data_IF_402715568888
#
_entry.id   IF_402715568888
#
_cell.length_a   1.000
_cell.length_b   1.000
_cell.length_c   1.000
_cell.angle_alpha   90.00
_cell.angle_beta   90.00
_cell.angle_gamma   90.00
#
_symmetry.space_group_name_H-M   'P 1'
#
loop_
_entity.id
_entity.type
_entity.pdbx_description
1 polymer ?
#
# COMPACT_ATOMS: atom_id res chain seq x y z
N UNK A 1 6.34 -1.74 20.22
CA UNK A 1 7.24 -3.00 21.08
C UNK A 1 5.85 -4.09 20.42
N UNK A 2 6.00 -5.29 20.16
CA UNK A 2 4.93 -5.96 20.50
C UNK A 2 4.89 -6.21 21.92
N UNK A 3 3.37 -6.75 22.34
CA UNK A 3 3.29 -7.43 23.71
C UNK A 3 3.77 -8.98 23.75
N UNK A 4 4.32 -8.85 25.17
CA UNK A 4 4.88 -10.24 25.32
C UNK A 4 3.89 -11.69 24.91
N UNK A 5 2.48 -11.09 24.22
CA UNK A 5 1.61 -12.07 23.93
C UNK A 5 1.84 -12.69 22.94
N UNK A 6 3.02 -12.57 22.19
CA UNK A 6 3.32 -13.25 20.52
C UNK A 6 4.37 -13.46 20.32
N UNK A 7 4.90 -14.53 19.47
CA UNK A 7 6.35 -15.02 19.33
C UNK A 7 6.26 -14.35 17.94
N UNK A 8 7.36 -13.37 17.61
CA UNK A 8 7.61 -12.69 16.07
C UNK A 8 7.83 -14.00 15.22
N UNK A 9 7.61 -13.83 14.15
CA UNK A 9 7.48 -14.31 12.93
C UNK A 9 8.97 -14.71 12.18
N UNK A 10 9.98 -14.48 12.79
CA UNK A 10 11.24 -14.48 12.25
C UNK A 10 11.71 -15.23 13.49
N UNK A 11 11.15 -15.44 14.54
CA UNK A 11 11.57 -16.44 15.85
C UNK A 11 11.45 -17.81 15.63
N UNK A 12 9.73 -17.56 15.27
CA UNK A 12 9.19 -18.53 14.93
C UNK A 12 9.61 -19.79 13.42
N UNK A 13 10.54 -18.86 12.53
CA UNK A 13 10.91 -19.56 11.62
C UNK A 13 12.34 -20.40 11.94
N UNK A 14 13.13 -19.69 13.13
CA UNK A 14 14.34 -19.62 13.04
C UNK A 14 14.32 -21.34 14.45
N UNK A 15 13.17 -21.30 14.70
CA UNK A 15 12.86 -21.90 16.28
C UNK A 15 13.02 -23.19 15.41
N UNK A 16 12.04 -23.26 14.24
CA UNK A 16 11.79 -24.35 13.33
C UNK A 16 12.74 -24.74 12.40
N UNK A 17 13.61 -24.46 12.38
CA UNK A 17 14.67 -24.60 11.36
C UNK A 17 14.37 -24.58 9.97
N UNK A 18 13.31 -23.47 9.40
CA UNK A 18 12.91 -23.62 8.61
C UNK A 18 13.65 -22.06 7.87
N UNK A 19 14.06 -22.24 6.43
CA UNK A 19 15.20 -20.74 5.94
C UNK A 19 13.77 -19.87 5.90
N UNK A 20 13.63 -18.55 6.06
CA UNK A 20 12.63 -17.77 5.34
C UNK A 20 13.05 -16.34 4.99
N UNK A 21 13.34 -16.28 4.01
CA UNK A 21 13.65 -15.38 3.21
C UNK A 21 12.33 -13.90 3.37
N UNK A 22 12.63 -12.73 3.66
CA UNK A 22 12.11 -11.74 4.34
C UNK A 22 12.00 -11.17 2.69
N UNK A 23 12.94 -11.35 1.90
CA UNK A 23 13.47 -10.52 0.55
C UNK A 23 11.95 -10.72 -0.47
N UNK A 24 11.00 -11.91 -0.42
CA UNK A 24 10.22 -11.82 -0.77
C UNK A 24 9.28 -11.17 -1.47
N UNK A 25 8.71 -10.47 0.31
CA UNK A 25 7.70 -9.54 0.48
C UNK A 25 7.86 -7.94 -0.02
N UNK A 26 6.82 -7.27 -0.69
CA UNK A 26 7.04 -5.98 -1.37
C UNK A 26 7.41 -4.95 0.11
N UNK A 27 9.11 -4.76 -0.02
CA UNK A 27 9.56 -3.89 0.92
C UNK A 27 7.76 -2.96 1.78
N UNK A 28 7.34 -1.64 1.40
CA UNK A 28 6.28 -1.39 1.84
C UNK A 28 5.31 -2.22 2.43
N UNK A 29 4.99 -3.34 2.10
CA UNK A 29 3.97 -4.13 2.83
C UNK A 29 4.58 -4.76 3.80
N UNK A 30 6.00 -5.53 3.74
CA UNK A 30 6.59 -6.29 5.05
C UNK A 30 6.51 -5.01 5.90
N UNK A 31 7.14 -3.73 5.88
CA UNK A 31 7.72 -2.69 6.75
C UNK A 31 7.14 -2.30 7.54
N UNK A 32 5.82 -2.53 7.20
CA UNK A 32 4.31 -2.48 8.21
C UNK A 32 4.33 -3.31 9.49
N UNK A 33 4.90 -4.47 9.31
CA UNK A 33 4.91 -5.45 10.06
C UNK A 33 6.04 -5.98 10.78
N UNK A 34 7.14 -4.44 10.61
CA UNK A 34 7.99 -5.11 11.10
C UNK A 34 9.05 -4.41 12.33
N UNK A 35 10.01 -4.48 12.74
CA UNK A 35 10.53 -3.85 14.24
C UNK A 35 11.07 -2.73 14.01
N UNK A 36 10.89 -1.80 13.99
CA UNK A 36 11.15 -0.54 13.50
C UNK A 36 12.90 -0.13 13.87
N UNK A 37 13.49 -1.19 15.03
CA UNK A 37 15.11 -1.31 14.88
C UNK A 37 15.69 -2.21 14.10
N UNK A 38 15.18 -3.37 14.19
CA UNK A 38 15.69 -4.68 13.58
C UNK A 38 15.68 -4.77 11.84
N UNK A 39 14.69 -4.75 11.75
CA UNK A 39 13.69 -5.12 10.54
C UNK A 39 12.83 -6.35 9.77
N UNK A 40 13.21 -6.98 11.09
CA UNK A 40 12.25 -8.46 11.67
C UNK A 40 11.14 -8.07 11.57
N UNK A 41 10.52 -9.01 10.49
CA UNK A 41 8.76 -9.01 10.73
C UNK A 41 8.10 -9.66 12.28
N UNK A 42 7.57 -8.54 12.30
CA UNK A 42 6.65 -9.50 13.71
C UNK A 42 5.76 -10.25 13.67
N UNK A 43 5.10 -9.86 12.29
CA UNK A 43 3.78 -10.65 12.13
C UNK A 43 3.93 -10.78 10.22
N UNK A 44 3.26 -11.80 9.45
CA UNK A 44 3.22 -11.72 8.22
C UNK A 44 2.22 -10.97 7.28
N UNK A 45 1.95 -10.21 6.43
CA UNK A 45 1.01 -9.62 5.96
C UNK A 45 0.07 -10.71 5.20
N UNK A 46 -1.21 -10.59 5.84
CA UNK A 46 -2.47 -11.57 5.32
C UNK A 46 -2.80 -11.20 4.19
N UNK A 47 -3.74 -9.79 4.71
CA UNK A 47 -4.52 -9.29 3.68
C UNK A 47 -4.34 -7.68 3.67
N UNK A 48 -3.16 -7.15 2.73
CA UNK A 48 -3.17 -5.70 2.64
C UNK A 48 -3.55 -5.18 1.80
N UNK A 49 -3.91 -4.20 1.95
CA UNK A 49 -4.58 -3.00 1.12
C UNK A 49 -4.28 -1.47 0.94
N UNK A 50 -4.17 -0.83 -0.32
CA UNK A 50 -3.81 0.00 -0.29
C UNK A 50 -4.74 1.62 -1.06
N UNK A 51 -4.92 2.67 -0.34
CA UNK A 51 -6.30 3.55 -1.13
C UNK A 51 -5.74 3.62 -3.07
N UNK A 52 -6.65 3.66 -3.99
CA UNK A 52 -6.83 3.75 -4.51
C UNK A 52 -7.73 5.12 -5.61
N UNK A 53 -6.71 6.01 -6.33
CA UNK A 53 -7.90 6.62 -6.75
C UNK A 53 -8.81 6.02 -8.38
N UNK A 54 -10.04 5.76 -8.12
CA UNK A 54 -10.85 5.36 -9.16
C UNK A 54 -11.50 6.27 -9.87
N UNK A 55 -12.15 6.56 -11.10
CA UNK A 55 -12.43 7.62 -11.70
C UNK A 55 -13.34 7.07 -13.00
N UNK A 56 -14.31 7.70 -13.59
CA UNK A 56 -15.28 7.31 -14.79
C UNK A 56 -14.48 8.09 -16.08
N UNK A 57 -13.97 6.85 -16.78
CA UNK A 57 -13.68 7.30 -18.14
C UNK A 57 -14.21 8.02 -18.77
N UNK A 58 -15.77 7.61 -18.92
CA UNK A 58 -16.70 7.89 -19.95
C UNK A 58 -17.15 9.65 -19.91
N UNK A 59 -17.40 9.85 -18.19
CA UNK A 59 -17.33 11.36 -17.39
C UNK A 59 -16.46 11.95 -17.98
N UNK A 60 -15.44 11.49 -17.95
CA UNK A 60 -14.29 12.06 -18.43
C UNK A 60 -14.02 12.46 -19.81
N UNK A 61 -14.32 12.13 -20.57
CA UNK A 61 -14.59 12.57 -22.45
C UNK A 61 -15.80 13.48 -22.33
N UNK A 62 -16.32 14.09 -21.68
CA UNK A 62 -17.15 15.03 -21.52
C UNK A 62 -16.45 16.72 -21.56
N UNK A 63 -17.16 17.61 -22.51
CA UNK A 63 -16.41 18.72 -23.09
C UNK A 63 -16.69 19.22 -21.42
N UNK A 64 -16.03 20.23 -21.11
CA UNK A 64 -15.43 20.88 -19.78
C UNK A 64 -14.87 19.81 -18.32
N UNK A 65 -14.64 18.59 -18.76
CA UNK A 65 -13.64 17.88 -17.67
C UNK A 65 -12.65 17.13 -18.09
N UNK A 66 -11.73 17.74 -17.86
CA UNK A 66 -10.48 17.80 -18.52
C UNK A 66 -9.53 16.65 -17.70
N UNK A 67 -8.82 15.88 -18.61
CA UNK A 67 -7.72 14.92 -18.29
C UNK A 67 -6.58 15.71 -18.68
N UNK A 68 -5.91 15.70 -17.98
CA UNK A 68 -4.34 16.36 -18.13
C UNK A 68 -3.66 15.33 -18.84
N UNK A 69 -3.32 15.63 -20.44
CA UNK A 69 -2.67 15.03 -21.19
C UNK A 69 -2.53 14.13 -21.80
N UNK A 70 -2.85 12.82 -21.10
CA UNK A 70 -2.86 11.14 -21.35
C UNK A 70 -3.68 10.62 -20.25
N UNK A 71 -5.01 10.10 -20.31
CA UNK A 71 -5.68 8.86 -19.98
C UNK A 71 -5.84 9.10 -17.94
N UNK A 72 -5.82 9.60 -17.95
CA UNK A 72 -5.58 9.52 -15.87
C UNK A 72 -5.58 11.17 -15.30
N UNK A 73 -6.67 11.11 -14.04
CA UNK A 73 -6.52 11.61 -13.55
C UNK A 73 -5.03 12.95 -13.32
N UNK A 74 -5.26 14.12 -12.71
CA UNK A 74 -3.85 14.49 -12.33
C UNK A 74 -3.57 13.95 -11.31
N UNK A 75 -2.09 14.18 -10.99
CA UNK A 75 -1.24 13.05 -10.08
C UNK A 75 -1.16 13.94 -8.43
N UNK A 76 -2.15 15.59 -8.94
CA UNK A 76 -1.88 16.18 -7.16
C UNK A 76 -3.46 16.88 -6.88
N UNK A 77 -3.96 16.93 -5.84
CA UNK A 77 -4.98 17.13 -5.25
C UNK A 77 -5.65 18.36 -5.88
N UNK A 78 -4.60 19.60 -5.94
CA UNK A 78 -5.01 20.60 -6.13
C UNK A 78 -5.85 20.37 -8.43
N UNK A 79 -4.95 19.36 -8.76
CA UNK A 79 -5.20 19.07 -10.12
C UNK A 79 -7.10 18.63 -10.44
N UNK A 80 -6.95 17.57 -9.25
CA UNK A 80 -8.45 16.96 -9.24
C UNK A 80 -9.83 17.66 -8.93
N UNK A 81 -9.40 18.50 -8.10
CA UNK A 81 -10.57 19.40 -7.41
C UNK A 81 -11.60 20.03 -8.12
N UNK A 82 -10.99 20.81 -9.43
CA UNK A 82 -12.08 21.52 -10.83
C UNK A 82 -12.57 20.28 -11.39
N UNK A 83 -12.26 19.11 -11.10
CA UNK A 83 -13.55 17.93 -12.25
C UNK A 83 -14.39 17.76 -11.05
N UNK A 84 -14.09 17.19 -9.76
CA UNK A 84 -15.22 17.16 -8.71
C UNK A 84 -16.60 18.08 -8.65
N UNK A 85 -16.10 19.62 -8.41
CA UNK A 85 -16.64 20.66 -8.01
C UNK A 85 -17.79 20.45 -9.99
N UNK A 86 -17.61 19.97 -10.49
CA UNK A 86 -18.79 19.98 -11.27
C UNK A 86 -19.50 18.95 -12.02
N UNK A 87 -19.88 18.11 -10.78
CA UNK A 87 -20.62 17.15 -10.85
C UNK A 87 -22.27 17.35 -10.79
#
# INVERSE_FOLDING_TARGET
MASKAIKPVYQVFKDAGIDFDESVFVPTISGYYADAKTGHPLSQPFNSSTPLLYYNKDAFKKPGWTLNNHRKPGSKWQSIRPSCARQ
#
